data_IF_428748661203
#
_entry.id   IF_428748661203
#
_cell.length_a   1.000
_cell.length_b   1.000
_cell.length_c   1.000
_cell.angle_alpha   90.00
_cell.angle_beta   90.00
_cell.angle_gamma   90.00
#
_symmetry.space_group_name_H-M   'P 1'
#
loop_
_entity.id
_entity.type
_entity.pdbx_description
1 polymer ?
#
# COMPACT_ATOMS: atom_id res chain seq x y z
N UNK A 1 5.75 -35.36 100.03
CA UNK A 1 5.05 -34.72 100.04
C UNK A 1 5.36 -33.56 99.06
N UNK A 2 6.89 -33.05 99.06
CA UNK A 2 6.88 -31.74 98.42
C UNK A 2 7.48 -32.03 97.11
N UNK A 3 7.97 -33.25 96.60
CA UNK A 3 8.36 -33.67 95.49
C UNK A 3 7.29 -33.61 94.77
N UNK A 4 6.08 -34.47 95.34
CA UNK A 4 4.98 -34.88 94.36
C UNK A 4 3.90 -33.34 93.89
N UNK A 5 4.09 -32.50 94.59
CA UNK A 5 3.29 -31.37 94.66
C UNK A 5 4.13 -30.29 93.41
N UNK A 6 5.63 -30.44 93.34
CA UNK A 6 6.21 -29.43 92.31
C UNK A 6 5.67 -30.43 91.01
N UNK A 7 6.09 -31.47 90.93
CA UNK A 7 5.83 -32.43 89.73
C UNK A 7 4.14 -32.66 89.22
N UNK A 8 3.58 -32.55 90.08
CA UNK A 8 1.74 -32.29 89.45
C UNK A 8 1.60 -30.35 88.97
N UNK A 9 2.75 -29.68 89.44
CA UNK A 9 2.57 -28.59 89.33
C UNK A 9 3.00 -28.02 88.19
N UNK A 10 4.03 -28.51 87.46
CA UNK A 10 5.06 -28.97 86.69
C UNK A 10 4.02 -29.36 85.21
N UNK A 11 3.58 -30.70 85.64
CA UNK A 11 2.56 -31.55 84.60
C UNK A 11 0.98 -30.85 84.43
N UNK A 12 0.99 -30.05 85.13
CA UNK A 12 -0.49 -29.23 85.14
C UNK A 12 -0.08 -28.08 84.19
N UNK A 13 0.88 -27.20 84.44
CA UNK A 13 1.64 -26.33 83.04
C UNK A 13 2.15 -26.48 81.72
N UNK A 14 2.98 -27.93 82.17
CA UNK A 14 2.61 -28.80 80.77
C UNK A 14 1.37 -28.55 79.76
N UNK A 15 0.56 -29.36 80.36
CA UNK A 15 -0.93 -29.45 80.13
C UNK A 15 -1.53 -28.36 79.45
N UNK A 16 -1.14 -26.90 80.46
CA UNK A 16 -2.18 -25.91 80.02
C UNK A 16 -1.24 -24.97 78.62
N UNK A 17 -0.02 -25.68 78.48
CA UNK A 17 0.74 -25.37 77.57
C UNK A 17 0.34 -25.95 76.33
N UNK A 18 0.33 -27.47 76.53
CA UNK A 18 -0.18 -27.88 75.13
C UNK A 18 -1.40 -27.97 74.80
N UNK A 19 -2.58 -27.32 76.37
CA UNK A 19 -3.97 -27.32 75.45
C UNK A 19 -3.64 -25.52 74.83
N UNK A 20 -2.61 -24.90 75.13
CA UNK A 20 -2.89 -23.35 74.22
C UNK A 20 -2.47 -23.70 73.44
N UNK A 21 -1.11 -24.41 73.35
CA UNK A 21 -0.49 -24.24 71.40
C UNK A 21 -1.79 -25.16 70.76
N UNK A 22 -2.37 -26.27 71.22
CA UNK A 22 -3.36 -27.24 70.07
C UNK A 22 -4.61 -26.32 69.75
N UNK A 23 -4.59 -25.05 70.77
CA UNK A 23 -5.52 -24.88 70.24
C UNK A 23 -4.92 -23.45 69.31
N UNK A 24 -3.70 -22.74 69.44
CA UNK A 24 -3.80 -21.84 68.43
C UNK A 24 -3.19 -22.42 67.18
N UNK A 25 -2.46 -24.12 67.30
CA UNK A 25 -2.66 -25.20 65.72
C UNK A 25 -4.05 -25.19 65.28
N UNK A 26 -5.09 -25.24 66.02
CA UNK A 26 -6.79 -25.35 65.66
C UNK A 26 -6.77 -24.16 64.93
N UNK A 27 -6.57 -23.15 65.60
CA UNK A 27 -6.99 -21.68 64.65
C UNK A 27 -6.21 -21.19 63.65
N UNK A 28 -4.69 -21.75 63.50
CA UNK A 28 -3.97 -21.40 62.21
C UNK A 28 -4.13 -22.38 61.29
N UNK A 29 -4.88 -23.88 61.37
CA UNK A 29 -5.83 -24.45 60.05
C UNK A 29 -6.23 -24.19 59.67
N UNK A 30 -7.46 -23.84 60.65
CA UNK A 30 -9.17 -23.03 60.43
C UNK A 30 -8.35 -21.46 59.14
N UNK A 31 -7.63 -20.88 59.76
CA UNK A 31 -7.29 -19.81 58.91
C UNK A 31 -6.66 -20.13 57.50
N UNK A 32 -5.98 -21.42 57.23
CA UNK A 32 -5.11 -22.05 56.34
C UNK A 32 -6.53 -22.02 55.56
N UNK A 33 -7.38 -22.96 55.72
CA UNK A 33 -8.36 -23.58 55.42
C UNK A 33 -9.23 -22.51 54.81
N UNK A 34 -9.43 -21.30 55.38
CA UNK A 34 -10.21 -20.52 54.93
C UNK A 34 -9.13 -19.47 53.72
N UNK A 35 -8.36 -19.37 53.71
CA UNK A 35 -7.64 -18.49 52.60
C UNK A 35 -7.44 -19.34 51.34
N UNK A 36 -7.55 -20.87 51.77
CA UNK A 36 -7.07 -22.20 50.62
C UNK A 36 -8.56 -21.94 49.72
N UNK A 37 -9.53 -21.99 50.40
CA UNK A 37 -10.99 -21.31 49.70
C UNK A 37 -11.23 -20.51 49.37
N UNK A 38 -10.57 -19.19 49.86
CA UNK A 38 -10.75 -17.85 49.09
C UNK A 38 -9.47 -18.09 48.06
N UNK A 39 -8.32 -18.66 48.04
CA UNK A 39 -7.49 -18.72 46.37
C UNK A 39 -8.11 -19.48 45.14
N UNK A 40 -9.01 -20.27 45.79
CA UNK A 40 -9.53 -21.25 45.00
C UNK A 40 -10.74 -20.41 44.40
N UNK A 41 -11.43 -19.89 45.02
CA UNK A 41 -12.58 -19.07 44.51
C UNK A 41 -11.90 -17.81 43.87
N UNK A 42 -11.11 -17.08 43.56
CA UNK A 42 -10.02 -16.20 43.05
C UNK A 42 -9.52 -16.87 41.74
N UNK A 43 -9.11 -18.39 41.65
CA UNK A 43 -8.66 -18.86 40.45
C UNK A 43 -9.83 -19.20 39.74
N UNK A 44 -10.54 -19.69 40.07
CA UNK A 44 -12.34 -19.83 39.61
C UNK A 44 -12.43 -18.17 38.65
N UNK A 45 -12.66 -17.18 39.39
CA UNK A 45 -13.49 -16.32 38.96
C UNK A 45 -12.24 -15.60 37.96
N UNK A 46 -10.78 -15.72 38.01
CA UNK A 46 -10.35 -15.63 37.14
C UNK A 46 -9.84 -16.48 35.43
N UNK A 47 -10.24 -17.31 35.62
CA UNK A 47 -10.19 -18.29 33.64
C UNK A 47 -10.81 -17.76 33.39
N UNK A 48 -12.16 -17.16 33.32
CA UNK A 48 -12.82 -16.55 32.48
C UNK A 48 -12.67 -15.12 31.98
N UNK A 49 -11.28 -14.28 32.46
CA UNK A 49 -10.43 -13.23 32.17
C UNK A 49 -9.98 -13.69 31.33
N UNK A 50 -8.61 -14.70 31.85
CA UNK A 50 -8.07 -15.27 30.39
C UNK A 50 -8.61 -15.88 29.39
N UNK A 51 -9.72 -16.72 29.71
CA UNK A 51 -10.42 -17.21 28.08
C UNK A 51 -10.89 -15.95 27.40
N UNK A 52 -11.32 -14.51 27.88
CA UNK A 52 -11.36 -13.56 26.75
C UNK A 52 -10.50 -12.58 26.42
N UNK A 53 -9.40 -12.26 27.19
CA UNK A 53 -8.05 -12.48 26.98
C UNK A 53 -7.46 -12.64 25.89
N UNK A 54 -7.64 -14.10 25.52
CA UNK A 54 -7.21 -15.23 24.76
C UNK A 54 -7.68 -14.93 23.68
N UNK A 55 -9.10 -14.77 23.70
CA UNK A 55 -10.11 -14.56 22.35
C UNK A 55 -9.81 -13.00 21.81
N UNK A 56 -9.75 -12.48 22.91
CA UNK A 56 -9.34 -10.55 22.32
C UNK A 56 -7.80 -10.36 21.85
N UNK A 57 -7.24 -11.41 21.81
CA UNK A 57 -5.82 -11.72 21.29
C UNK A 57 -6.03 -12.15 19.89
N UNK A 58 -6.61 -12.99 20.00
CA UNK A 58 -6.93 -14.02 18.82
C UNK A 58 -7.59 -12.83 17.75
N UNK A 59 -8.50 -12.15 18.08
CA UNK A 59 -9.34 -11.13 17.28
C UNK A 59 -8.33 -9.65 17.00
N UNK A 60 -7.52 -9.83 17.56
CA UNK A 60 -6.68 -8.27 17.22
C UNK A 60 -5.55 -9.17 16.54
N UNK A 61 -4.99 -10.64 16.57
CA UNK A 61 -4.29 -11.05 15.56
C UNK A 61 -4.93 -11.13 14.04
N UNK A 62 -6.27 -11.44 13.80
CA UNK A 62 -7.15 -11.70 12.76
C UNK A 62 -7.32 -10.31 12.42
N UNK A 63 -7.63 -9.28 12.94
CA UNK A 63 -7.61 -7.57 12.61
C UNK A 63 -6.40 -7.23 11.88
N UNK A 64 -4.91 -7.34 12.17
CA UNK A 64 -4.40 -7.10 12.01
C UNK A 64 -4.09 -7.69 10.63
N UNK A 65 -3.91 -8.88 10.53
CA UNK A 65 -4.72 -9.64 9.09
C UNK A 65 -5.26 -9.16 8.04
N UNK A 66 -6.13 -8.55 8.35
CA UNK A 66 -7.46 -7.82 7.23
C UNK A 66 -6.83 -6.51 7.32
N UNK A 67 -5.94 -5.78 7.66
CA UNK A 67 -5.73 -4.51 7.75
C UNK A 67 -4.23 -4.82 6.69
N UNK A 68 -3.64 -5.99 7.20
CA UNK A 68 -2.56 -5.71 5.93
C UNK A 68 -2.91 -6.03 4.50
N UNK A 69 -3.93 -7.12 4.45
CA UNK A 69 -4.43 -7.45 3.19
C UNK A 69 -4.69 -6.16 2.76
N UNK A 70 -5.92 -5.38 3.16
CA UNK A 70 -6.26 -4.23 2.51
C UNK A 70 -5.09 -3.21 1.82
N UNK A 71 -4.05 -2.88 3.12
CA UNK A 71 -2.80 -2.32 2.17
C UNK A 71 -2.10 -2.41 1.25
N UNK A 72 -2.17 -3.88 1.01
CA UNK A 72 -1.43 -4.32 0.02
C UNK A 72 -2.76 -3.67 -1.37
N UNK A 73 -3.71 -4.20 -1.04
CA UNK A 73 -4.69 -4.12 -2.54
C UNK A 73 -4.84 -2.24 -2.09
N UNK A 74 -4.50 -1.70 -1.68
CA UNK A 74 -4.82 -0.42 -1.52
C UNK A 74 -3.69 0.19 -2.71
N UNK A 75 -2.26 -0.21 -2.18
CA UNK A 75 -0.60 -0.16 -2.79
C UNK A 75 -1.50 -0.48 -4.52
N UNK A 76 -1.89 -1.86 -4.60
CA UNK A 76 -2.23 -1.90 -6.07
C UNK A 76 -2.74 -0.99 -6.95
N UNK A 77 -3.91 -0.63 -5.82
CA UNK A 77 -5.11 0.36 -6.92
C UNK A 77 -4.35 1.76 -6.91
N UNK A 78 -3.40 2.30 -6.03
CA UNK A 78 -3.10 3.77 -5.86
C UNK A 78 -1.44 3.14 -7.45
N UNK A 79 -0.73 1.84 -7.29
CA UNK A 79 0.04 2.40 -8.73
C UNK A 79 -0.73 1.91 -9.80
N UNK A 80 -2.21 1.46 -10.04
CA UNK A 80 -3.03 1.37 -11.17
C UNK A 80 -3.36 2.87 -11.32
N UNK A 81 -3.74 3.45 -10.33
CA UNK A 81 -4.38 5.23 -10.51
C UNK A 81 -3.33 5.70 -11.01
N UNK A 82 -1.84 5.92 -10.38
CA UNK A 82 -0.51 6.78 -10.90
C UNK A 82 -0.23 6.25 -11.99
N UNK A 83 -0.25 5.12 -12.90
CA UNK A 83 -0.26 5.01 -14.01
C UNK A 83 -0.79 5.48 -15.08
N UNK A 84 -2.37 5.42 -14.77
CA UNK A 84 -3.90 6.02 -15.43
C UNK A 84 -3.26 7.45 -15.65
N UNK A 85 -3.22 8.41 -14.54
CA UNK A 85 -3.17 9.83 -14.34
C UNK A 85 -1.82 9.90 -15.60
N UNK A 86 -0.53 8.96 -15.11
CA UNK A 86 0.80 9.44 -15.87
C UNK A 86 0.32 9.42 -17.76
N UNK A 87 -0.56 8.94 -17.96
CA UNK A 87 -1.15 8.60 -19.63
C UNK A 87 -1.80 9.34 -19.80
N UNK A 88 -2.45 9.71 -18.87
CA UNK A 88 -3.61 10.80 -19.34
C UNK A 88 -2.65 12.45 -19.12
N UNK A 89 -1.52 12.89 -18.67
CA UNK A 89 -0.80 14.13 -18.46
C UNK A 89 0.06 13.96 -19.97
N UNK A 90 0.59 12.64 -20.45
CA UNK A 90 1.13 12.47 -21.72
C UNK A 90 -0.07 12.70 -22.99
N UNK A 91 -1.29 12.62 -23.02
CA UNK A 91 -2.26 12.86 -24.17
C UNK A 91 -2.17 14.10 -23.98
N UNK A 92 -2.26 15.03 -22.99
CA UNK A 92 -2.17 16.37 -22.84
C UNK A 92 -1.19 17.02 -23.39
N UNK A 93 0.03 16.22 -23.00
CA UNK A 93 1.24 16.78 -23.70
C UNK A 93 1.25 16.78 -25.05
N UNK A 94 0.80 15.73 -25.74
CA UNK A 94 0.81 15.83 -27.07
C UNK A 94 -0.16 16.90 -27.78
N UNK A 95 -1.17 16.92 -27.01
CA UNK A 95 -2.12 18.12 -27.52
C UNK A 95 -1.57 19.44 -27.09
N UNK A 96 -0.96 19.60 -26.66
CA UNK A 96 -0.20 20.84 -26.25
C UNK A 96 1.02 21.18 -27.22
N UNK A 97 2.09 20.27 -27.56
CA UNK A 97 2.78 20.06 -28.54
C UNK A 97 2.42 20.35 -30.05
N UNK A 98 1.07 19.74 -30.05
CA UNK A 98 0.63 19.94 -31.28
C UNK A 98 -0.03 21.40 -31.72
N UNK A 99 -0.55 21.81 -30.82
CA UNK A 99 -0.84 23.20 -30.93
C UNK A 99 0.54 24.75 -31.03
N UNK A 100 1.58 23.74 -30.02
CA UNK A 100 3.06 24.64 -30.42
C UNK A 100 3.13 24.58 -31.88
N UNK A 101 3.51 23.64 -32.48
CA UNK A 101 3.81 23.06 -34.25
C UNK A 101 2.24 24.20 -35.21
N UNK A 102 1.14 24.07 -34.21
CA UNK A 102 0.31 25.15 -35.21
C UNK A 102 0.79 26.69 -35.04
N UNK A 103 0.95 26.95 -33.79
CA UNK A 103 1.46 28.66 -33.28
C UNK A 103 2.59 28.84 -33.68
N UNK A 104 3.73 27.93 -34.10
CA UNK A 104 4.70 28.39 -35.16
C UNK A 104 4.43 28.69 -36.28
N UNK A 105 4.06 28.29 -36.97
CA UNK A 105 3.12 28.14 -38.28
C UNK A 105 2.75 29.16 -38.46
N UNK A 106 1.76 29.60 -38.01
CA UNK A 106 0.91 30.68 -37.57
C UNK A 106 1.65 31.81 -37.91
N UNK A 107 2.45 31.80 -36.65
CA UNK A 107 3.48 33.58 -36.37
C UNK A 107 4.74 33.00 -37.49
N UNK A 108 4.49 32.14 -38.27
CA UNK A 108 5.86 32.37 -39.18
C UNK A 108 7.23 31.79 -38.52
N UNK A 109 6.89 31.45 -37.22
CA UNK A 109 8.33 31.46 -36.61
C UNK A 109 9.21 29.84 -37.07
N UNK A 110 9.90 29.97 -38.22
CA UNK A 110 10.62 28.78 -38.60
C UNK A 110 11.93 28.29 -37.76
N UNK A 111 12.45 29.13 -36.80
CA UNK A 111 13.74 29.23 -36.39
C UNK A 111 13.58 28.38 -34.36
N UNK A 112 12.16 28.57 -34.32
CA UNK A 112 12.37 27.73 -33.06
C UNK A 112 12.01 26.43 -32.87
N UNK A 113 12.84 26.05 -32.20
CA UNK A 113 12.67 23.77 -31.76
C UNK A 113 11.94 23.58 -31.08
N UNK A 114 11.02 22.70 -32.35
CA UNK A 114 10.51 22.16 -31.38
C UNK A 114 11.05 20.18 -30.63
N UNK A 115 10.69 19.78 -29.64
CA UNK A 115 11.06 18.66 -28.93
C UNK A 115 11.27 17.78 -30.05
N UNK A 116 11.89 16.59 -29.89
CA UNK A 116 12.24 15.02 -30.61
C UNK A 116 11.45 14.01 -29.87
N UNK A 117 10.91 13.00 -30.19
CA UNK A 117 10.13 12.04 -29.52
C UNK A 117 10.72 10.99 -28.56
N UNK A 118 12.08 11.25 -28.50
CA UNK A 118 12.84 10.63 -26.98
C UNK A 118 12.95 11.68 -25.45
N UNK A 119 13.15 12.69 -26.77
CA UNK A 119 13.22 14.14 -25.65
C UNK A 119 11.57 14.11 -24.69
N UNK A 120 10.75 14.08 -25.26
CA UNK A 120 9.32 14.15 -24.47
C UNK A 120 9.19 13.44 -23.51
N UNK A 121 8.08 13.36 -22.44
CA UNK A 121 7.37 12.85 -21.43
C UNK A 121 7.11 11.18 -21.55
N UNK A 122 7.14 11.11 -22.96
CA UNK A 122 6.32 10.07 -23.28
C UNK A 122 7.39 9.17 -23.55
N UNK A 123 8.29 10.15 -24.75
CA UNK A 123 9.54 9.01 -25.01
C UNK A 123 10.85 9.10 -23.91
N UNK A 124 10.53 9.63 -22.94
CA UNK A 124 11.67 9.41 -21.74
C UNK A 124 10.86 8.15 -20.72
N UNK A 125 9.77 8.15 -20.72
CA UNK A 125 9.09 7.32 -19.84
C UNK A 125 9.49 6.08 -20.99
N UNK A 126 8.73 5.86 -22.23
CA UNK A 126 9.12 4.70 -23.07
C UNK A 126 10.47 3.91 -23.02
N UNK A 127 11.48 4.14 -23.42
CA UNK A 127 12.71 3.95 -23.30
C UNK A 127 13.06 3.66 -21.77
N UNK A 128 12.74 4.75 -20.59
CA UNK A 128 13.08 4.03 -19.57
C UNK A 128 12.87 3.33 -18.90
N UNK A 129 13.13 2.99 -17.31
CA UNK A 129 13.01 1.94 -16.72
C UNK A 129 11.33 1.63 -16.05
N UNK A 130 10.80 2.82 -15.91
CA UNK A 130 9.78 2.73 -15.51
C UNK A 130 8.36 2.21 -16.48
N UNK A 131 8.67 3.04 -18.12
CA UNK A 131 7.53 2.40 -18.83
C UNK A 131 8.37 1.06 -19.70
N UNK A 132 9.72 0.45 -19.46
CA UNK A 132 10.06 -0.95 -19.70
C UNK A 132 9.08 -1.84 -18.73
N UNK A 133 9.12 -1.40 -18.08
CA UNK A 133 8.05 -2.64 -17.10
C UNK A 133 6.76 -2.99 -17.81
N UNK A 134 6.37 -2.33 -19.08
CA UNK A 134 5.05 -2.32 -19.93
C UNK A 134 5.18 -2.91 -20.77
N UNK A 135 6.66 -3.47 -21.06
CA UNK A 135 7.15 -4.06 -22.69
C UNK A 135 6.17 -5.27 -22.95
N UNK A 136 5.91 -6.02 -22.05
CA UNK A 136 4.52 -7.55 -22.55
C UNK A 136 3.51 -7.17 -22.94
N UNK A 137 2.89 -5.38 -22.84
CA UNK A 137 1.95 -5.56 -23.33
C UNK A 137 1.85 -4.93 -25.04
N UNK A 138 1.29 -5.55 -25.99
CA UNK A 138 1.12 -4.70 -27.14
C UNK A 138 0.61 -3.65 -27.56
N UNK A 139 0.18 -3.01 -26.87
CA UNK A 139 -0.63 -1.49 -26.75
C UNK A 139 0.71 -0.47 -26.21
N UNK A 140 1.29 -1.49 -25.44
CA UNK A 140 2.86 -0.53 -25.04
C UNK A 140 4.14 -0.52 -26.31
N UNK A 141 4.14 -1.60 -27.21
CA UNK A 141 4.88 -1.64 -28.10
C UNK A 141 4.82 -0.85 -29.46
N UNK A 142 3.40 -0.97 -29.22
CA UNK A 142 2.52 -0.23 -30.39
C UNK A 142 2.50 1.43 -30.50
N UNK A 143 2.99 1.81 -29.42
CA UNK A 143 3.17 3.17 -29.36
C UNK A 143 4.26 3.67 -30.10
N UNK A 144 5.30 3.05 -29.97
CA UNK A 144 6.96 4.13 -30.92
C UNK A 144 6.90 4.67 -32.17
N UNK A 145 6.04 3.96 -32.92
CA UNK A 145 6.11 3.72 -34.77
C UNK A 145 5.08 5.06 -34.76
N UNK A 146 3.83 5.38 -33.60
CA UNK A 146 2.86 6.14 -34.08
C UNK A 146 3.11 7.80 -33.01
N UNK A 147 4.19 7.29 -32.51
CA UNK A 147 4.52 8.28 -31.36
C UNK A 147 6.04 8.86 -32.32
N UNK A 148 6.82 8.71 -32.85
CA UNK A 148 8.29 8.96 -33.47
C UNK A 148 7.78 9.96 -34.74
N UNK A 149 6.08 9.10 -35.38
CA UNK A 149 5.65 9.58 -36.34
C UNK A 149 4.76 11.07 -36.32
N UNK A 150 4.57 11.06 -35.16
CA UNK A 150 3.65 12.38 -34.79
C UNK A 150 5.03 13.58 -35.16
N UNK A 151 6.40 13.01 -33.78
CA UNK A 151 7.25 14.07 -34.18
C UNK A 151 7.45 14.36 -35.40
N UNK A 152 8.35 13.76 -36.47
CA UNK A 152 8.65 13.61 -37.43
C UNK A 152 8.02 14.33 -38.13
N UNK A 153 6.71 14.13 -38.33
CA UNK A 153 5.66 15.08 -39.21
C UNK A 153 5.58 16.30 -38.97
N UNK A 154 5.59 16.71 -37.53
CA UNK A 154 5.58 18.20 -37.21
C UNK A 154 6.53 18.75 -37.50
N UNK A 155 8.26 18.19 -37.53
CA UNK A 155 9.17 18.55 -38.11
C UNK A 155 9.01 19.26 -39.20
N UNK A 156 8.82 18.11 -40.13
CA UNK A 156 8.81 18.02 -41.42
C UNK A 156 7.85 19.18 -42.37
N UNK A 157 6.46 19.28 -40.82
CA UNK A 157 5.43 20.34 -41.54
C UNK A 157 6.54 21.60 -41.87
N UNK A 158 7.12 22.20 -40.72
CA UNK A 158 7.66 23.10 -40.20
C UNK A 158 8.66 23.60 -41.40
N UNK A 159 9.46 22.13 -41.88
CA UNK A 159 10.46 22.38 -42.98
C UNK A 159 10.16 22.98 -44.29
N UNK A 160 8.90 21.98 -44.89
CA UNK A 160 8.32 22.18 -45.70
C UNK A 160 7.53 24.05 -46.09
N UNK A 161 7.21 24.30 -44.85
CA UNK A 161 6.44 25.62 -44.50
C UNK A 161 7.73 26.75 -45.15
N UNK A 162 9.01 26.41 -44.20
CA UNK A 162 9.86 27.49 -44.41
C UNK A 162 10.57 27.15 -46.11
N UNK A 163 10.60 26.00 -46.22
CA UNK A 163 10.91 25.66 -48.27
C UNK A 163 9.78 26.81 -49.33
N UNK A 164 8.02 26.97 -48.32
CA UNK A 164 7.01 27.35 -49.47
C UNK A 164 6.22 26.71 -49.86
N UNK A 165 6.64 25.27 -49.86
CA UNK A 165 5.81 24.38 -50.46
C UNK A 165 4.26 23.48 -49.35
N UNK A 166 3.41 24.60 -49.36
CA UNK A 166 2.54 24.42 -48.42
C UNK A 166 1.52 23.15 -49.16
N UNK A 167 1.51 22.67 -50.25
CA UNK A 167 0.79 21.19 -49.98
C UNK A 167 1.65 20.32 -49.69
N UNK A 168 2.99 19.87 -48.98
CA UNK A 168 3.37 19.26 -48.73
C UNK A 168 3.50 19.29 -47.15
N UNK A 169 3.76 21.18 -46.85
CA UNK A 169 3.77 21.10 -45.50
C UNK A 169 1.87 20.83 -44.92
N UNK A 170 0.42 20.95 -45.41
CA UNK A 170 -0.61 20.36 -45.77
C UNK A 170 -0.83 18.80 -44.91
N UNK A 171 0.13 18.09 -46.15
CA UNK A 171 0.16 16.55 -45.88
C UNK A 171 0.82 16.00 -44.25
N UNK A 172 1.88 17.00 -44.27
CA UNK A 172 2.75 16.04 -42.70
C UNK A 172 1.63 16.72 -41.54
N UNK A 173 1.11 17.98 -41.64
CA UNK A 173 0.10 18.54 -40.26
C UNK A 173 -0.63 16.96 -40.56
N UNK A 174 -1.54 16.57 -41.70
CA UNK A 174 -2.62 15.90 -41.53
C UNK A 174 -1.88 14.45 -40.89
N UNK A 175 -0.58 14.14 -41.47
CA UNK A 175 0.79 13.04 -40.86
C UNK A 175 0.28 13.23 -39.69
N UNK A 176 0.75 14.08 -38.65
CA UNK A 176 0.83 14.04 -37.80
C UNK A 176 0.11 14.20 -36.36
N UNK A 177 -1.71 14.34 -37.07
CA UNK A 177 -2.78 14.33 -36.51
C UNK A 177 -3.64 12.92 -36.57
N UNK A 178 -3.14 12.12 -37.42
CA UNK A 178 -3.42 10.71 -37.91
C UNK A 178 -2.51 9.90 -36.96
N UNK A 179 -1.28 10.07 -36.63
CA UNK A 179 0.00 9.49 -35.69
C UNK A 179 -0.94 9.79 -34.11
N UNK A 180 -1.53 11.07 -34.23
CA UNK A 180 -1.53 11.61 -33.00
C UNK A 180 -3.07 10.88 -32.13
N UNK A 181 -3.73 10.50 -33.09
CA UNK A 181 -5.04 9.59 -32.80
C UNK A 181 -4.58 7.97 -32.45
N UNK A 182 -3.29 7.55 -33.33
CA UNK A 182 -3.19 6.11 -32.92
C UNK A 182 -2.27 6.52 -31.83
N UNK A 183 -1.26 7.12 -31.17
CA UNK A 183 -0.52 7.53 -29.94
C UNK A 183 -1.84 7.18 -28.72
N UNK A 184 -3.06 8.11 -28.99
CA UNK A 184 -4.18 8.38 -27.95
C UNK A 184 -4.43 6.92 -27.62
N UNK A 185 -5.04 6.65 -28.75
CA UNK A 185 -5.68 5.24 -29.18
C UNK A 185 -4.78 4.00 -27.91
N UNK A 186 -3.62 3.55 -28.85
CA UNK A 186 -2.65 2.82 -28.22
C UNK A 186 -2.56 3.02 -26.29
N UNK A 187 -2.83 4.61 -25.71
CA UNK A 187 -2.53 4.57 -24.79
C UNK A 187 -3.88 4.60 -23.83
N UNK A 188 -4.93 4.41 -24.65
CA UNK A 188 -6.09 3.72 -24.22
C UNK A 188 -6.40 2.25 -23.89
N UNK A 189 -5.69 1.68 -25.15
CA UNK A 189 -5.81 0.40 -24.82
C UNK A 189 -4.94 0.04 -23.63
N UNK A 190 -3.66 0.29 -23.45
CA UNK A 190 -2.55 0.10 -22.49
C UNK A 190 -3.41 0.55 -20.95
N UNK A 191 -4.63 1.31 -20.77
CA UNK A 191 -4.94 1.19 -19.62
C UNK A 191 -6.05 0.52 -19.11
N UNK A 192 -7.17 0.02 -20.28
CA UNK A 192 -8.12 -1.21 -20.14
C UNK A 192 -7.03 -2.29 -19.97
N UNK A 193 -5.90 -2.67 -20.38
CA UNK A 193 -4.82 -3.64 -20.13
C UNK A 193 -4.62 -4.05 -18.54
N UNK A 194 -4.37 -2.60 -18.43
CA UNK A 194 -3.61 -2.63 -16.74
C UNK A 194 -4.90 -2.54 -16.22
N UNK A 195 -6.24 -2.52 -16.08
CA UNK A 195 -7.71 -2.51 -15.86
C UNK A 195 -7.44 -3.92 -15.12
N UNK A 196 -8.23 -4.51 -16.18
CA UNK A 196 -8.11 -6.27 -16.51
C UNK A 196 -7.15 -6.81 -15.40
N UNK A 197 -6.27 -6.50 -15.47
CA UNK A 197 -5.22 -6.97 -14.55
C UNK A 197 -5.32 -6.99 -13.01
N UNK A 198 -5.71 -5.68 -12.90
CA UNK A 198 -6.55 -5.43 -11.27
C UNK A 198 -7.58 -5.73 -10.82
N UNK A 199 -8.10 -6.18 -11.51
CA UNK A 199 -9.83 -7.06 -11.34
C UNK A 199 -9.40 -8.46 -11.06
N UNK A 200 -8.29 -9.60 -11.55
CA UNK A 200 -8.37 -11.01 -11.29
C UNK A 200 -7.53 -11.21 -10.37
#
# INVERSE_FOLDING_TARGET
GRGFSVISKEVKNLSEDVKHSSKSVSTLTSVIKDNTARVSEVLDNQQPVIDNITTNINQIVESIGIVIDKSLSMKSVMQYISTVQFLNIVKVDHVIWKMEVYKLLLNKDINSKITMHDQCRLGKWYYGFEGQQFSNYYSFRSLEAPHKEVHTAGHSALNYFAAGDMNAMSQELDRMERSSNEVVNQLEMLAVDLLKETTL
#
